data_IF_371216723327
#
_entry.id   IF_371216723327
#
_cell.length_a   1.000
_cell.length_b   1.000
_cell.length_c   1.000
_cell.angle_alpha   90.00
_cell.angle_beta   90.00
_cell.angle_gamma   90.00
#
_symmetry.space_group_name_H-M   'P 1'
#
loop_
_entity.id
_entity.type
_entity.pdbx_description
1 polymer ?
#
# COMPACT_ATOMS: atom_id res chain seq x y z
N UNK A 1 31.84 -23.25 13.95
CA UNK A 1 31.79 -23.94 12.77
C UNK A 1 31.37 -22.85 11.92
N UNK A 2 31.67 -23.52 10.03
CA UNK A 2 30.58 -23.07 9.01
C UNK A 2 29.44 -23.70 8.68
N UNK A 3 28.23 -22.89 8.30
CA UNK A 3 26.84 -23.29 8.54
C UNK A 3 26.88 -24.12 7.48
N UNK A 4 27.82 -24.67 5.95
CA UNK A 4 28.18 -25.36 5.07
C UNK A 4 28.58 -26.35 5.76
N UNK A 5 29.29 -26.73 6.66
CA UNK A 5 30.09 -27.65 7.37
C UNK A 5 29.13 -28.69 8.07
N UNK A 6 28.19 -27.78 8.82
CA UNK A 6 26.68 -28.28 9.53
C UNK A 6 25.45 -28.96 8.50
N UNK A 7 25.59 -28.30 7.61
CA UNK A 7 24.92 -28.54 6.85
C UNK A 7 25.10 -29.95 5.95
N UNK A 8 26.40 -30.29 5.32
CA UNK A 8 27.11 -31.10 5.09
C UNK A 8 26.98 -32.42 6.12
N UNK A 9 27.33 -32.56 7.60
CA UNK A 9 27.01 -33.48 8.42
C UNK A 9 25.39 -33.84 8.62
N UNK A 10 24.54 -32.84 8.84
CA UNK A 10 22.97 -33.33 8.70
C UNK A 10 22.70 -33.89 7.31
N UNK A 11 22.73 -33.38 6.22
CA UNK A 11 22.67 -34.47 5.04
C UNK A 11 23.68 -35.79 4.99
N UNK A 12 24.92 -35.81 5.35
CA UNK A 12 25.80 -37.16 5.57
C UNK A 12 25.08 -38.54 6.74
N UNK A 13 23.98 -37.64 7.84
CA UNK A 13 23.68 -38.18 8.18
C UNK A 13 21.72 -38.28 8.55
N UNK A 14 21.26 -38.47 6.99
CA UNK A 14 20.46 -38.54 6.53
C UNK A 14 19.53 -37.71 6.70
N UNK A 15 19.30 -36.68 7.88
CA UNK A 15 18.48 -35.40 8.59
C UNK A 15 18.45 -34.30 7.12
N UNK A 16 17.70 -33.80 7.05
CA UNK A 16 17.06 -33.07 5.78
C UNK A 16 17.35 -31.68 6.90
N UNK A 17 18.52 -30.78 6.32
CA UNK A 17 18.75 -29.47 7.49
C UNK A 17 18.31 -28.76 7.19
N UNK A 18 17.06 -28.37 5.96
CA UNK A 18 16.03 -27.61 5.49
C UNK A 18 14.59 -28.02 6.31
N UNK A 19 13.90 -27.77 7.35
CA UNK A 19 12.33 -28.33 7.04
C UNK A 19 11.55 -27.95 5.87
N UNK A 20 10.80 -29.12 5.44
CA UNK A 20 10.19 -29.11 4.16
C UNK A 20 9.23 -28.23 4.85
N UNK A 21 8.94 -27.29 3.58
CA UNK A 21 7.99 -25.68 4.29
C UNK A 21 6.77 -26.85 3.79
N UNK A 22 5.78 -27.01 4.27
CA UNK A 22 4.82 -27.67 4.11
C UNK A 22 3.25 -27.12 4.25
N UNK A 23 3.70 -25.85 4.11
CA UNK A 23 2.49 -24.77 3.94
C UNK A 23 2.54 -23.79 2.62
N UNK A 24 1.12 -23.20 2.16
CA UNK A 24 1.65 -22.40 0.94
C UNK A 24 2.99 -21.22 0.94
N UNK A 25 3.49 -20.79 -0.45
CA UNK A 25 4.61 -20.59 -0.11
C UNK A 25 4.20 -18.59 -0.06
N UNK A 26 4.73 -17.76 0.07
CA UNK A 26 4.43 -16.06 0.43
C UNK A 26 3.73 -15.76 -0.72
N UNK A 27 4.01 -15.76 -1.94
CA UNK A 27 3.27 -15.47 -3.12
C UNK A 27 1.76 -16.23 -3.44
N UNK A 28 1.91 -17.84 -3.07
CA UNK A 28 0.40 -18.30 -3.51
C UNK A 28 -0.29 -17.78 -2.35
N UNK A 29 0.01 -17.35 -0.65
CA UNK A 29 -0.75 -17.23 0.33
C UNK A 29 -1.26 -15.39 -0.61
N UNK A 30 -0.03 -14.48 -0.78
CA UNK A 30 -0.82 -13.23 -1.20
C UNK A 30 -1.92 -13.23 -2.43
N UNK A 31 -1.46 -14.09 -3.28
CA UNK A 31 -2.43 -14.52 -4.77
C UNK A 31 -4.02 -14.51 -4.53
N UNK A 32 -3.57 -16.20 -2.87
CA UNK A 32 -5.01 -16.74 -2.51
C UNK A 32 -5.78 -15.71 -1.90
N UNK A 33 -5.43 -14.89 -1.40
CA UNK A 33 -5.85 -14.00 -0.35
C UNK A 33 -5.98 -12.09 -0.69
N UNK A 34 -5.30 -12.00 -1.84
CA UNK A 34 -5.81 -10.71 -2.62
C UNK A 34 -6.58 -9.57 -2.02
N UNK A 35 -7.76 -10.53 -2.53
CA UNK A 35 -9.15 -9.52 -1.86
C UNK A 35 -9.31 -9.29 0.00
N UNK A 36 -8.84 -9.88 0.63
CA UNK A 36 -9.04 -9.62 1.66
C UNK A 36 -7.70 -9.15 2.52
N UNK A 37 -6.63 -8.91 2.33
CA UNK A 37 -5.38 -8.24 2.58
C UNK A 37 -5.45 -6.82 2.46
N UNK A 38 -4.66 -6.37 3.18
CA UNK A 38 -4.34 -4.49 3.64
C UNK A 38 -3.29 -4.46 3.88
N UNK A 39 -2.38 -3.39 2.58
CA UNK A 39 -0.79 -3.35 3.15
C UNK A 39 -0.40 -1.61 3.57
N UNK A 40 0.19 -2.04 4.73
CA UNK A 40 0.46 -0.60 5.35
C UNK A 40 2.02 -0.42 5.24
N UNK A 41 2.04 0.98 4.73
CA UNK A 41 3.60 1.67 4.75
C UNK A 41 3.48 3.03 5.07
N UNK A 42 5.05 3.56 5.13
CA UNK A 42 5.35 5.26 5.32
C UNK A 42 5.71 5.26 4.25
N UNK A 43 5.11 6.32 3.46
CA UNK A 43 6.39 7.51 3.13
C UNK A 43 6.95 8.40 3.41
N UNK A 44 8.12 9.10 3.48
CA UNK A 44 8.27 10.25 3.88
C UNK A 44 9.11 11.15 2.89
N UNK A 45 8.50 12.28 2.83
CA UNK A 45 9.11 13.58 1.82
C UNK A 45 9.32 14.76 2.83
N UNK A 46 10.52 15.61 2.67
CA UNK A 46 11.20 16.23 2.77
C UNK A 46 10.40 18.15 2.14
N UNK A 47 9.95 18.67 3.20
CA UNK A 47 9.70 19.90 2.55
C UNK A 47 10.82 21.15 2.31
N UNK A 48 10.84 21.63 1.54
CA UNK A 48 11.50 23.28 0.73
C UNK A 48 12.23 23.49 1.81
N UNK A 49 12.04 23.42 3.23
CA UNK A 49 12.47 23.72 4.31
C UNK A 49 13.46 22.60 5.16
N UNK A 50 13.29 21.59 4.42
CA UNK A 50 14.33 20.26 4.81
C UNK A 50 13.57 19.44 6.10
N UNK A 51 12.01 20.14 5.98
CA UNK A 51 11.43 19.46 7.61
C UNK A 51 10.62 18.02 6.92
N UNK A 52 11.23 17.26 7.45
CA UNK A 52 10.20 15.31 7.01
C UNK A 52 8.90 15.52 7.44
N UNK A 53 8.59 15.28 6.64
CA UNK A 53 6.78 14.51 6.78
C UNK A 53 6.91 13.28 6.19
N UNK A 54 5.65 12.47 7.33
CA UNK A 54 5.71 11.02 7.14
C UNK A 54 4.36 11.18 6.59
N UNK A 55 3.86 10.36 6.00
CA UNK A 55 2.66 9.55 5.20
C UNK A 55 2.50 8.20 4.86
N UNK A 56 1.18 8.18 6.02
CA UNK A 56 0.73 6.93 6.23
C UNK A 56 -0.17 6.13 4.63
N UNK A 57 0.04 5.40 3.98
CA UNK A 57 -0.53 4.93 3.65
C UNK A 57 -1.10 3.74 3.29
N UNK A 58 -2.00 3.16 3.02
CA UNK A 58 -2.89 1.56 3.14
C UNK A 58 -3.37 1.35 1.87
N UNK A 59 -2.84 0.30 0.95
CA UNK A 59 -3.60 -0.17 0.02
C UNK A 59 -3.91 -1.48 0.02
N UNK A 60 -5.42 -1.62 -0.58
CA UNK A 60 -6.31 -3.05 -1.05
C UNK A 60 -5.19 -3.90 -1.61
N UNK A 61 -4.88 -4.60 -1.33
CA UNK A 61 -3.95 -5.92 -2.20
C UNK A 61 -4.33 -6.28 -3.38
N UNK A 62 -5.97 -6.75 -3.73
CA UNK A 62 -6.32 -7.09 -5.08
C UNK A 62 -6.37 -6.15 -5.66
N UNK A 63 -7.30 -5.24 -5.28
CA UNK A 63 -7.70 -4.12 -5.93
C UNK A 63 -7.01 -2.72 -6.17
N UNK A 64 -5.62 -2.71 -5.28
CA UNK A 64 -4.66 -1.45 -5.92
C UNK A 64 -5.37 -0.42 -5.28
N UNK A 65 -6.22 -0.29 -4.82
CA UNK A 65 -6.90 1.02 -4.37
C UNK A 65 -6.19 1.67 -2.64
N UNK A 66 -6.15 3.20 -2.74
CA UNK A 66 -5.44 3.88 -1.99
C UNK A 66 -6.05 4.44 -1.04
N UNK A 67 -5.68 4.26 0.24
CA UNK A 67 -6.72 5.03 1.14
C UNK A 67 -5.51 5.75 2.07
N UNK A 68 -5.54 7.22 1.65
CA UNK A 68 -4.28 8.39 2.53
C UNK A 68 -4.87 8.27 4.23
N UNK A 69 -4.24 7.49 4.86
CA UNK A 69 -4.65 7.28 6.29
C UNK A 69 -4.03 8.58 7.20
N UNK A 70 -2.99 9.08 6.73
CA UNK A 70 -2.15 10.87 7.45
C UNK A 70 -1.32 10.82 7.06
N UNK A 71 -1.03 12.36 7.42
CA UNK A 71 0.34 12.70 7.44
C UNK A 71 0.67 14.08 8.56
N UNK A 72 2.07 13.25 9.16
CA UNK A 72 2.49 14.05 10.02
C UNK A 72 4.32 14.73 9.88
N UNK A 73 4.65 15.20 10.92
CA UNK A 73 5.77 15.33 11.20
C UNK A 73 6.37 14.41 12.32
N UNK A 74 5.54 13.70 13.02
CA UNK A 74 5.57 13.24 14.56
C UNK A 74 5.46 11.92 14.65
N UNK A 75 5.67 11.16 13.81
CA UNK A 75 4.58 10.09 13.76
C UNK A 75 4.86 8.80 14.89
N UNK A 76 3.98 9.19 16.06
CA UNK A 76 3.96 8.78 17.48
C UNK A 76 3.13 7.60 17.39
N UNK A 77 3.53 6.51 17.76
CA UNK A 77 2.21 5.05 18.04
C UNK A 77 1.29 5.32 18.45
N UNK A 78 0.83 6.55 19.40
CA UNK A 78 -0.46 7.25 19.64
C UNK A 78 -1.27 7.69 18.41
N UNK A 79 -0.16 8.38 17.68
CA UNK A 79 -0.24 8.68 16.31
C UNK A 79 -1.15 7.68 15.38
N UNK A 80 0.08 6.62 15.06
CA UNK A 80 -0.74 5.63 14.17
C UNK A 80 -1.55 4.75 14.53
N UNK A 81 -1.93 4.49 15.65
CA UNK A 81 -3.41 4.21 16.37
C UNK A 81 -4.51 5.09 15.95
N UNK A 82 -4.53 6.40 16.50
CA UNK A 82 -5.33 6.79 16.04
C UNK A 82 -5.55 6.85 14.15
N UNK A 83 -4.69 6.79 13.52
CA UNK A 83 -5.47 6.66 11.86
C UNK A 83 -5.62 5.30 12.05
N UNK A 84 -5.26 4.24 12.56
CA UNK A 84 -5.90 2.67 12.07
C UNK A 84 -7.45 2.94 12.55
N UNK A 85 -7.68 4.12 13.52
CA UNK A 85 -9.26 3.79 14.12
C UNK A 85 -9.87 4.63 12.82
N UNK A 86 -8.89 5.19 12.51
CA UNK A 86 -9.62 6.33 11.24
C UNK A 86 -9.87 5.94 10.52
N UNK A 87 -9.60 4.83 9.54
CA UNK A 87 -9.30 4.12 8.46
C UNK A 87 -10.48 2.77 8.85
N UNK A 88 -10.54 2.45 9.72
CA UNK A 88 -11.78 1.51 9.64
C UNK A 88 -13.07 1.67 9.92
N UNK A 89 -13.16 3.21 10.27
CA UNK A 89 -14.41 3.98 10.48
C UNK A 89 -14.52 4.65 9.13
N UNK A 90 -13.57 4.83 8.20
CA UNK A 90 -14.03 5.37 6.86
C UNK A 90 -14.22 4.01 6.04
N UNK A 91 -13.27 2.95 6.23
CA UNK A 91 -13.55 1.98 5.24
C UNK A 91 -15.36 1.38 5.80
N UNK A 92 -16.02 1.35 7.32
CA UNK A 92 -17.09 0.83 7.16
C UNK A 92 -17.16 -0.43 7.60
N UNK A 93 -18.91 -0.75 6.71
CA UNK A 93 -19.05 -2.32 6.38
C UNK A 93 -17.76 -2.52 5.57
N UNK A 94 -17.23 -2.37 4.80
CA UNK A 94 -16.29 -3.19 3.64
C UNK A 94 -15.14 -3.24 4.78
N UNK A 95 -14.72 -2.95 5.69
CA UNK A 95 -13.49 -3.31 6.67
C UNK A 95 -13.86 -5.09 6.71
N UNK A 96 -14.93 -5.85 6.84
CA UNK A 96 -15.67 -6.99 6.60
C UNK A 96 -15.29 -7.86 6.01
N UNK A 97 -14.97 -7.22 4.88
CA UNK A 97 -13.79 -7.92 4.11
C UNK A 97 -12.26 -8.60 3.85
N UNK A 98 -11.91 -7.59 4.96
CA UNK A 98 -10.24 -8.01 4.87
C UNK A 98 -10.05 -8.69 6.31
N UNK A 99 -9.16 -9.61 5.81
CA UNK A 99 -8.89 -10.49 7.27
C UNK A 99 -7.75 -10.18 7.74
N UNK A 100 -6.77 -9.54 6.92
CA UNK A 100 -5.18 -10.07 7.18
C UNK A 100 -4.60 -8.03 7.08
N UNK A 101 -3.65 -7.87 7.52
CA UNK A 101 -2.52 -6.62 7.21
C UNK A 101 -2.01 -7.02 7.78
N UNK A 102 -0.71 -6.19 6.25
CA UNK A 102 0.51 -6.64 6.12
C UNK A 102 1.28 -5.14 6.23
N UNK A 103 2.39 -5.20 7.48
CA UNK A 103 2.94 -4.40 7.71
C UNK A 103 4.58 -5.01 7.82
N UNK A 104 5.60 -3.63 7.71
CA UNK A 104 6.79 -3.60 7.92
C UNK A 104 6.97 -3.98 9.62
N UNK A 105 8.34 -4.08 9.76
CA UNK A 105 8.37 -4.18 11.66
C UNK A 105 9.45 -2.89 11.86
N UNK A 106 8.72 -1.66 11.06
CA UNK A 106 9.07 -0.56 11.61
C UNK A 106 8.29 -0.24 13.43
N UNK A 107 9.75 0.85 14.20
CA UNK A 107 8.82 0.84 15.41
C UNK A 107 7.85 2.06 15.67
N UNK A 108 7.33 2.75 14.65
CA UNK A 108 6.41 3.08 14.34
C UNK A 108 5.06 2.31 14.47
N UNK A 109 4.92 1.21 14.51
CA UNK A 109 3.58 0.35 14.37
C UNK A 109 4.16 -0.17 15.67
N UNK A 110 3.53 0.04 16.99
CA UNK A 110 3.33 -0.04 18.46
C UNK A 110 2.47 -1.27 18.25
N UNK A 111 2.11 -1.81 19.73
CA UNK A 111 1.58 -2.74 19.89
C UNK A 111 -0.34 -2.46 19.68
N UNK A 112 -0.96 -1.22 20.38
CA UNK A 112 -2.09 -0.59 20.06
C UNK A 112 -2.80 -0.62 18.80
N UNK A 113 -1.59 -0.82 17.76
CA UNK A 113 -2.05 -0.36 16.59
C UNK A 113 -2.29 -1.64 15.90
N UNK A 114 -1.82 -3.06 16.32
CA UNK A 114 -2.27 -3.87 16.18
C UNK A 114 -3.54 -4.58 16.67
N UNK A 115 -3.48 -3.83 17.58
CA UNK A 115 -4.76 -4.55 18.60
C UNK A 115 -5.94 -3.81 18.22
N UNK A 116 -5.57 -2.40 17.50
CA UNK A 116 -6.89 -1.73 16.62
C UNK A 116 -7.90 -2.64 15.10
N UNK A 117 -6.62 -3.20 14.54
CA UNK A 117 -6.86 -4.53 13.61
C UNK A 117 -7.42 -5.62 14.19
N UNK A 118 -6.47 -6.21 14.90
CA UNK A 118 -7.48 -7.23 16.07
C UNK A 118 -8.90 -7.44 16.38
N UNK A 119 -9.04 -6.04 17.06
CA UNK A 119 -10.41 -5.66 17.55
C UNK A 119 -11.37 -5.62 16.81
N UNK A 120 -11.24 -5.48 15.32
CA UNK A 120 -12.28 -5.84 13.92
C UNK A 120 -11.54 -7.10 13.15
N UNK A 121 -11.23 -8.33 13.70
CA UNK A 121 -11.11 -9.28 12.85
C UNK A 121 -10.06 -9.76 12.25
N UNK A 122 -9.07 -8.40 11.83
CA UNK A 122 -8.13 -8.27 11.07
C UNK A 122 -7.08 -8.83 11.65
N UNK A 123 -5.91 -9.77 11.11
CA UNK A 123 -4.51 -10.25 11.46
C UNK A 123 -3.84 -9.78 11.21
N UNK A 124 -3.05 -9.30 11.76
CA UNK A 124 -1.38 -8.57 11.53
C UNK A 124 -0.73 -9.53 11.51
N UNK A 125 -0.18 -9.36 9.78
CA UNK A 125 0.87 -9.94 9.59
C UNK A 125 2.47 -8.67 9.21
N UNK A 126 3.26 -9.11 10.25
CA UNK A 126 4.65 -8.68 10.12
C UNK A 126 5.53 -9.15 9.09
N UNK A 127 6.13 -8.40 8.02
CA UNK A 127 6.68 -9.09 7.34
C UNK A 127 7.96 -9.80 7.94
N UNK A 128 8.74 -11.10 7.02
CA UNK A 128 9.68 -11.74 7.69
C UNK A 128 10.74 -10.81 7.08
N UNK A 129 12.18 -11.02 8.33
CA UNK A 129 13.40 -9.81 8.33
C UNK A 129 14.13 -10.30 6.46
N UNK A 130 14.26 -9.59 6.18
CA UNK A 130 14.89 -9.69 5.07
C UNK A 130 14.19 -10.05 3.85
N UNK A 131 12.81 -9.68 3.87
CA UNK A 131 12.10 -10.24 3.02
C UNK A 131 11.46 -8.76 1.93
N UNK A 132 11.67 -8.38 1.38
CA UNK A 132 12.09 -6.91 0.70
C UNK A 132 10.52 -6.98 -0.06
N UNK A 133 10.56 -8.19 -0.72
CA UNK A 133 8.63 -8.48 -1.49
C UNK A 133 8.09 -8.54 -1.14
N UNK A 134 7.87 -8.64 0.83
CA UNK A 134 6.64 -8.79 1.56
C UNK A 134 5.32 -7.56 1.34
N UNK A 135 5.81 -6.80 1.62
CA UNK A 135 4.82 -5.75 1.39
C UNK A 135 5.29 -4.80 0.36
N UNK A 136 5.41 -5.43 -1.26
CA UNK A 136 6.24 -5.20 -2.36
C UNK A 136 4.66 -4.03 -3.21
N UNK A 137 3.53 -3.89 -2.65
CA UNK A 137 2.04 -3.72 -2.97
C UNK A 137 2.55 -2.20 -2.55
N UNK A 138 2.50 -1.79 -1.21
CA UNK A 138 2.75 -0.37 -0.51
C UNK A 138 3.86 -0.15 -1.41
N UNK A 139 4.99 -0.66 -0.99
CA UNK A 139 6.13 -0.22 -1.42
C UNK A 139 6.26 0.86 -3.52
N UNK A 140 5.62 -0.34 -3.89
CA UNK A 140 5.39 0.04 -5.29
C UNK A 140 4.39 1.02 -5.42
N UNK A 141 3.42 1.39 -4.92
CA UNK A 141 2.80 2.66 -4.91
C UNK A 141 3.58 4.08 -4.38
N UNK A 142 4.28 3.59 -3.27
CA UNK A 142 5.26 4.90 -2.78
C UNK A 142 6.22 5.22 -3.68
N UNK A 143 6.42 4.22 -4.66
CA UNK A 143 8.16 4.15 -5.97
C UNK A 143 6.77 4.72 -6.76
N UNK A 144 5.73 4.55 -7.18
CA UNK A 144 4.91 5.07 -8.18
C UNK A 144 4.72 7.19 -7.67
N UNK A 145 3.78 6.82 -6.48
CA UNK A 145 3.55 8.07 -5.97
C UNK A 145 4.82 9.04 -5.95
N UNK A 146 6.22 8.77 -5.68
CA UNK A 146 7.24 9.54 -6.35
C UNK A 146 7.94 9.62 -7.59
N UNK A 147 8.01 8.88 -8.63
CA UNK A 147 8.21 9.17 -9.55
C UNK A 147 7.17 10.01 -10.33
N UNK A 148 5.87 9.71 -10.37
CA UNK A 148 5.00 10.59 -11.30
C UNK A 148 4.15 11.91 -10.42
N UNK A 149 4.73 12.23 -8.84
CA UNK A 149 4.30 13.38 -8.67
C UNK A 149 5.70 14.15 -7.65
N UNK A 150 6.06 13.50 -6.47
CA UNK A 150 6.51 14.09 -5.71
C UNK A 150 7.80 14.58 -5.61
N UNK A 151 8.68 13.69 -7.06
CA UNK A 151 9.60 14.41 -7.55
C UNK A 151 9.90 15.22 -8.54
N UNK A 152 8.55 15.50 -8.67
CA UNK A 152 8.15 16.66 -9.46
C UNK A 152 7.43 18.19 -9.11
N UNK A 153 7.67 18.12 -7.42
CA UNK A 153 6.87 19.26 -6.37
C UNK A 153 7.75 19.41 -5.54
N UNK A 154 7.63 21.11 -5.47
CA UNK A 154 8.18 21.59 -4.32
C UNK A 154 7.22 21.89 -3.16
N UNK A 155 7.78 20.58 -2.42
CA UNK A 155 6.48 20.56 -1.21
C UNK A 155 6.83 21.75 0.03
N UNK A 156 5.83 22.64 0.39
CA UNK A 156 6.16 23.97 1.15
C UNK A 156 6.03 23.20 2.46
N UNK A 157 4.70 22.42 3.05
CA UNK A 157 4.11 22.18 4.38
C UNK A 157 2.97 21.10 3.99
N UNK A 158 2.70 20.70 5.41
CA UNK A 158 1.69 19.72 5.89
C UNK A 158 0.74 20.02 4.88
N UNK A 159 -0.13 21.05 5.12
CA UNK A 159 -1.26 21.20 4.22
C UNK A 159 -1.18 21.08 2.43
N UNK A 160 -0.14 21.66 2.18
CA UNK A 160 0.09 21.69 0.83
C UNK A 160 0.50 20.09 0.07
N UNK A 161 1.48 18.94 0.80
CA UNK A 161 0.99 17.75 0.83
C UNK A 161 -0.09 17.20 0.76
N UNK A 162 -0.53 17.75 1.72
CA UNK A 162 -2.51 16.62 1.52
C UNK A 162 -3.08 17.24 0.85
N UNK A 163 -3.09 17.95 0.00
CA UNK A 163 -3.72 18.57 -1.20
C UNK A 163 -3.41 17.75 -2.70
N UNK A 164 -2.04 18.11 -2.82
CA UNK A 164 -0.89 17.08 -3.59
C UNK A 164 -1.37 15.64 -3.81
N UNK A 165 -1.52 15.09 -2.70
CA UNK A 165 -1.67 13.57 -2.42
C UNK A 165 -3.00 13.19 -2.45
N UNK A 166 -4.02 14.06 -2.21
CA UNK A 166 -5.42 13.98 -2.35
C UNK A 166 -5.48 14.06 -3.55
N UNK A 167 -5.49 15.07 -4.22
CA UNK A 167 -5.52 15.04 -5.97
C UNK A 167 -4.62 13.70 -6.45
N UNK A 168 -3.61 13.36 -6.40
CA UNK A 168 -2.98 12.49 -6.74
C UNK A 168 -3.68 10.91 -6.52
N UNK A 169 -3.63 10.73 -5.00
CA UNK A 169 -5.04 9.79 -4.75
C UNK A 169 -6.01 9.49 -5.60
N UNK A 170 -6.95 10.55 -6.10
CA UNK A 170 -8.05 10.78 -6.57
C UNK A 170 -8.19 10.28 -7.99
N UNK A 171 -6.52 10.72 -8.73
CA UNK A 171 -6.01 9.82 -10.24
C UNK A 171 -6.02 8.64 -9.71
N UNK A 172 -5.43 8.17 -9.16
CA UNK A 172 -4.46 6.67 -8.71
C UNK A 172 -5.85 6.12 -8.88
N UNK A 173 -6.34 6.14 -8.27
CA UNK A 173 -7.75 4.98 -7.45
C UNK A 173 -8.77 5.55 -8.50
N UNK A 174 -9.06 6.33 -9.85
CA UNK A 174 -10.21 6.73 -10.66
C UNK A 174 -9.69 6.72 -12.02
N UNK A 175 -8.51 7.03 -12.10
CA UNK A 175 -8.16 6.81 -13.81
C UNK A 175 -6.90 6.23 -13.89
N UNK A 176 -5.93 5.75 -13.11
CA UNK A 176 -4.65 5.44 -13.56
C UNK A 176 -4.92 3.98 -14.02
N UNK A 177 -4.23 3.51 -15.21
CA UNK A 177 -4.44 2.27 -15.50
C UNK A 177 -3.48 1.06 -15.14
N UNK A 178 -3.76 -0.14 -14.50
CA UNK A 178 -3.42 -1.28 -13.88
C UNK A 178 -2.94 -2.19 -14.53
N UNK A 179 -1.97 -2.93 -14.96
CA UNK A 179 -1.90 -3.84 -15.51
C UNK A 179 -2.51 -5.17 -14.65
N UNK A 180 -2.13 -5.20 -13.54
CA UNK A 180 -2.86 -6.37 -12.68
C UNK A 180 -4.46 -6.05 -12.76
N UNK A 181 -4.91 -5.27 -13.03
CA UNK A 181 -6.52 -4.86 -13.45
C UNK A 181 -7.03 -5.26 -14.37
N UNK A 182 -6.33 -5.34 -15.63
CA UNK A 182 -6.67 -5.44 -16.89
C UNK A 182 -6.45 -3.98 -17.39
N UNK A 183 -5.66 -3.08 -17.27
CA UNK A 183 -5.59 -1.87 -17.70
C UNK A 183 -6.95 -0.71 -16.96
N UNK A 184 -7.55 -1.34 -15.94
CA UNK A 184 -8.70 -0.89 -15.29
C UNK A 184 -7.67 0.17 -14.21
N UNK A 185 -8.46 1.29 -13.30
CA UNK A 185 -8.09 2.01 -12.14
C UNK A 185 -8.41 1.31 -10.92
N UNK A 186 -8.42 1.30 -9.50
CA UNK A 186 -8.91 0.80 -8.67
C UNK A 186 -10.25 0.89 -8.11
N UNK A 187 -10.78 2.07 -8.74
CA UNK A 187 -12.04 2.23 -8.25
C UNK A 187 -12.96 2.47 -9.42
N UNK A 188 -12.54 1.98 -11.03
CA UNK A 188 -13.72 1.09 -11.39
C UNK A 188 -14.33 0.15 -11.56
N UNK A 189 -16.30 0.61 -11.22
CA UNK A 189 -16.85 -0.30 -11.59
C UNK A 189 -16.73 -1.38 -12.96
N UNK A 190 -17.78 -2.28 -13.25
CA UNK A 190 -17.98 -2.71 -14.65
C UNK A 190 -17.95 -1.57 -15.59
N UNK A 191 -17.51 -1.72 -16.31
CA UNK A 191 -17.02 -0.70 -17.90
C UNK A 191 -18.50 -0.38 -18.41
N UNK A 192 -19.41 0.51 -18.17
CA UNK A 192 -20.56 0.52 -19.33
C UNK A 192 -19.31 0.56 -20.51
N UNK A 193 -20.73 -0.24 -21.06
CA UNK A 193 -20.43 -0.39 -22.58
C UNK A 193 -21.15 0.72 -23.38
N UNK A 194 -20.28 1.91 -23.76
CA UNK A 194 -20.86 2.82 -24.59
C UNK A 194 -20.42 2.70 -26.01
N UNK A 195 -21.61 2.64 -26.89
CA UNK A 195 -21.08 2.44 -28.53
C UNK A 195 -21.12 3.53 -28.90
N UNK A 196 -21.32 4.23 -28.37
CA UNK A 196 -20.94 6.25 -28.88
C UNK A 196 -19.56 6.72 -29.02
N UNK A 197 -19.25 7.10 -30.08
CA UNK A 197 -18.37 7.84 -30.22
C UNK A 197 -18.33 9.03 -29.60
N UNK A 198 -17.57 9.01 -28.33
CA UNK A 198 -17.53 9.78 -27.57
C UNK A 198 -15.94 10.45 -27.56
N UNK A 199 -16.02 12.01 -27.88
CA UNK A 199 -14.63 12.83 -27.82
C UNK A 199 -14.56 12.48 -26.16
N UNK A 200 -12.70 11.92 -26.52
CA UNK A 200 -11.98 12.40 -24.93
C UNK A 200 -11.85 14.00 -24.42
N UNK A 201 -12.27 14.18 -23.22
CA UNK A 201 -12.05 15.83 -22.96
C UNK A 201 -10.63 15.55 -22.44
N UNK A 202 -9.36 16.40 -22.01
CA UNK A 202 -8.54 15.95 -21.45
C UNK A 202 -8.31 17.03 -20.08
N UNK A 203 -8.45 16.39 -19.50
CA UNK A 203 -8.25 17.22 -17.60
C UNK A 203 -6.85 17.45 -17.29
N UNK A 204 -6.34 18.26 -16.59
CA UNK A 204 -4.86 18.69 -16.57
C UNK A 204 -5.41 18.70 -14.62
N UNK A 205 -3.92 17.42 -14.00
CA UNK A 205 -4.36 17.74 -12.88
C UNK A 205 -3.16 17.65 -12.26
N UNK A 206 -3.00 18.72 -10.98
CA UNK A 206 -1.44 18.81 -10.32
C UNK A 206 -0.61 19.77 -11.29
N UNK A 207 -1.41 21.31 -11.52
CA UNK A 207 -0.23 21.83 -12.70
C UNK A 207 -0.18 21.52 -13.76
N UNK A 208 -0.96 20.93 -14.28
CA UNK A 208 -0.60 19.97 -15.76
C UNK A 208 0.37 18.81 -15.57
N UNK A 209 0.91 18.49 -14.75
CA UNK A 209 1.89 17.08 -14.05
C UNK A 209 1.08 15.97 -14.41
N UNK A 210 -0.33 15.81 -14.45
CA UNK A 210 -0.84 14.45 -14.79
C UNK A 210 -1.77 15.04 -15.62
N UNK A 211 -2.42 14.14 -16.56
CA UNK A 211 -3.59 14.16 -17.59
C UNK A 211 -4.78 13.21 -17.73
N UNK A 212 -5.51 13.51 -17.20
CA UNK A 212 -6.98 12.24 -17.32
C UNK A 212 -7.50 12.90 -18.40
N UNK A 213 -8.04 11.69 -19.36
CA UNK A 213 -9.01 11.92 -20.18
C UNK A 213 -10.38 11.38 -20.01
N UNK A 214 -11.51 11.61 -20.01
CA UNK A 214 -12.94 11.88 -19.68
C UNK A 214 -13.63 11.81 -20.94
N UNK A 215 -14.49 10.81 -21.15
CA UNK A 215 -15.48 10.50 -21.89
C UNK A 215 -16.73 11.70 -21.48
N UNK A 216 -16.78 12.68 -22.19
CA UNK A 216 -18.12 13.48 -22.35
C UNK A 216 -19.20 12.43 -23.57
N UNK A 217 -20.55 12.48 -22.96
CA UNK A 217 -21.46 12.02 -23.40
C UNK A 217 -21.93 13.52 -24.50
#
# INVERSE_FOLDING_TARGET
MAASTVWTILKGAGLDPAPRRSGPTWGQFLSAQADAILAVDFAHVDTVLLRRLYVLVVVEHGRRRVHLAGITAHPTGAWVTQQARNLLMELGDRADRFRFLIRDRDSMFAPPFDAVFAGADIRVIQTPGRAPRANAVAERFIGALRRECLDHLLIIGPRHLAAVLREYVRHYNGHRPHRSLDQRPPASGTPARSGAVVRPLRRDRLGGLIHEYVQVA
#
